data_IF_469637860310
#
_entry.id   IF_469637860310
#
_cell.length_a   1.000
_cell.length_b   1.000
_cell.length_c   1.000
_cell.angle_alpha   90.00
_cell.angle_beta   90.00
_cell.angle_gamma   90.00
#
_symmetry.space_group_name_H-M   'P 1'
#
loop_
_entity.id
_entity.type
_entity.pdbx_description
1 polymer ?
#
# COMPACT_ATOMS: atom_id res chain seq x y z
N UNK A 1 9.76 5.17 17.71
CA UNK A 1 8.90 4.16 17.39
C UNK A 1 9.19 3.94 15.72
N UNK A 2 9.48 3.09 14.72
CA UNK A 2 9.46 2.74 13.28
C UNK A 2 7.86 2.20 13.17
N UNK A 3 7.32 3.55 12.72
CA UNK A 3 6.15 2.68 12.43
C UNK A 3 6.20 1.77 11.51
N UNK A 4 5.77 0.28 11.39
CA UNK A 4 6.04 -0.49 9.86
C UNK A 4 5.44 -0.33 8.79
N UNK A 5 5.81 -0.42 7.87
CA UNK A 5 5.22 0.16 6.46
C UNK A 5 4.79 -1.01 5.63
N UNK A 6 4.16 -1.15 5.19
CA UNK A 6 3.99 -2.39 4.03
C UNK A 6 3.91 -1.88 3.03
N UNK A 7 4.47 -2.52 2.16
CA UNK A 7 4.20 -2.16 0.38
C UNK A 7 3.38 -3.30 -0.31
N UNK A 8 3.63 -2.72 -1.63
CA UNK A 8 2.82 -3.90 -2.47
C UNK A 8 3.90 -4.37 -3.65
N UNK A 9 4.25 -5.49 -4.10
CA UNK A 9 4.83 -6.16 -4.77
C UNK A 9 3.94 -7.04 -5.90
N UNK A 10 4.50 -6.33 -7.08
CA UNK A 10 4.24 -7.40 -8.66
C UNK A 10 4.00 -8.58 -8.03
N UNK A 11 3.04 -9.34 -8.24
CA UNK A 11 3.03 -11.41 -8.02
C UNK A 11 4.24 -11.92 -9.18
N UNK A 12 4.08 -11.31 -10.47
CA UNK A 12 4.87 -11.77 -11.27
C UNK A 12 6.86 -11.11 -11.28
N UNK A 13 6.93 -10.26 -11.85
CA UNK A 13 8.21 -9.52 -11.62
C UNK A 13 8.66 -8.84 -10.19
N UNK A 14 7.72 -9.08 -9.34
CA UNK A 14 8.49 -8.96 -7.50
C UNK A 14 9.33 -7.73 -7.70
N UNK A 15 8.66 -6.86 -8.59
CA UNK A 15 8.93 -5.42 -8.14
C UNK A 15 8.11 -4.52 -7.37
N UNK A 16 8.76 -3.53 -6.34
CA UNK A 16 7.70 -2.77 -5.73
C UNK A 16 6.62 -1.99 -7.10
N UNK A 17 5.33 -2.28 -6.37
CA UNK A 17 4.67 -1.00 -6.94
C UNK A 17 4.90 0.41 -6.83
N UNK A 18 4.57 1.22 -7.97
CA UNK A 18 4.89 2.73 -7.28
C UNK A 18 4.13 3.20 -8.26
N UNK A 19 4.13 4.67 -7.96
CA UNK A 19 3.13 5.32 -8.95
C UNK A 19 3.71 6.62 -8.89
N UNK A 20 3.94 7.78 -9.72
CA UNK A 20 4.91 8.65 -10.02
C UNK A 20 6.20 8.48 -9.42
N UNK A 21 6.81 7.69 -9.78
CA UNK A 21 8.06 7.05 -9.25
C UNK A 21 8.64 6.78 -7.50
N UNK A 22 6.69 6.96 -6.35
CA UNK A 22 7.20 6.57 -5.34
C UNK A 22 6.55 5.07 -5.13
N UNK A 23 6.77 4.36 -4.30
CA UNK A 23 6.72 3.38 -3.51
C UNK A 23 5.51 3.20 -2.85
N UNK A 24 4.34 2.57 -3.11
CA UNK A 24 2.48 2.52 -2.41
C UNK A 24 3.03 2.11 -1.32
N UNK A 25 2.71 2.50 -0.21
CA UNK A 25 2.90 1.94 1.23
C UNK A 25 1.14 2.10 1.77
N UNK A 26 1.23 1.79 2.70
CA UNK A 26 0.39 1.82 3.78
C UNK A 26 0.44 1.13 5.12
N UNK A 27 0.15 1.53 6.57
CA UNK A 27 0.18 0.97 7.90
C UNK A 27 -0.34 -0.49 8.40
N UNK A 28 -1.18 -0.77 7.41
CA UNK A 28 -2.13 -2.25 7.32
C UNK A 28 -1.89 -2.50 6.48
N UNK A 29 -1.43 -3.83 6.49
CA UNK A 29 -1.18 -5.19 5.87
C UNK A 29 -2.80 -5.59 5.48
N UNK A 30 -3.87 -5.50 6.43
CA UNK A 30 -4.92 -6.26 5.96
C UNK A 30 -5.72 -5.51 4.97
N UNK A 31 -5.56 -4.30 5.16
CA UNK A 31 -6.49 -3.16 4.62
C UNK A 31 -5.57 -3.02 3.02
N UNK A 32 -4.43 -2.99 2.62
CA UNK A 32 -4.03 -3.37 1.19
C UNK A 32 -4.11 -4.34 1.01
N UNK A 33 -4.13 -5.94 1.60
CA UNK A 33 -4.35 -7.12 1.17
C UNK A 33 -6.18 -7.44 0.75
N UNK A 34 -6.97 -6.46 1.14
CA UNK A 34 -8.31 -6.36 0.80
C UNK A 34 -8.50 -5.56 -0.23
N UNK A 35 -7.72 -4.42 -0.83
CA UNK A 35 -8.03 -3.76 -1.33
C UNK A 35 -7.30 -4.06 -3.24
N UNK A 36 -6.49 -4.80 -2.82
CA UNK A 36 -5.16 -5.48 -3.70
C UNK A 36 -5.54 -6.39 -4.38
N UNK A 37 -6.07 -6.83 -4.99
CA UNK A 37 -6.14 -8.66 -6.28
C UNK A 37 -4.91 -8.16 -7.41
N UNK A 38 -4.25 -9.39 -7.00
CA UNK A 38 -2.64 -9.82 -7.65
C UNK A 38 -1.31 -9.08 -7.28
N UNK A 39 -1.16 -8.58 -6.31
CA UNK A 39 -0.11 -7.73 -5.53
C UNK A 39 0.25 -8.64 -4.36
N UNK A 40 1.54 -8.86 -3.89
CA UNK A 40 1.91 -9.51 -2.32
C UNK A 40 1.67 -8.08 -2.15
N UNK A 41 0.92 -8.44 -0.67
CA UNK A 41 1.43 -7.00 0.38
C UNK A 41 3.24 -7.60 1.47
N UNK A 42 3.98 -7.05 1.23
CA UNK A 42 5.65 -7.09 2.05
C UNK A 42 5.63 -6.22 2.46
N UNK A 43 6.57 -6.51 3.32
CA UNK A 43 7.51 -5.21 4.57
C UNK A 43 7.58 -4.53 3.49
N UNK A 44 7.68 -3.03 4.02
CA UNK A 44 7.82 -1.66 2.72
C UNK A 44 9.88 -1.88 3.54
N UNK A 45 11.01 -2.21 2.02
CA UNK A 45 12.17 -2.15 2.86
C UNK A 45 12.65 -1.15 3.56
N UNK A 46 13.86 -1.40 4.64
CA UNK A 46 13.79 0.03 5.50
C UNK A 46 15.34 1.27 4.61
N UNK A 47 15.76 0.57 3.42
CA UNK A 47 16.59 1.56 2.50
C UNK A 47 15.31 2.39 1.84
N UNK A 48 13.93 1.84 1.89
CA UNK A 48 13.54 3.37 1.31
C UNK A 48 12.99 4.52 2.23
N UNK A 49 13.27 5.65 2.16
CA UNK A 49 13.18 6.55 2.96
C UNK A 49 11.71 6.85 2.61
N UNK A 50 10.82 7.34 4.09
CA UNK A 50 9.91 8.64 3.77
C UNK A 50 9.36 9.35 2.88
N UNK A 51 10.11 9.79 2.24
CA UNK A 51 9.70 11.06 1.24
C UNK A 51 10.06 9.97 -0.21
N UNK A 52 10.59 8.87 -0.47
CA UNK A 52 10.22 8.20 -1.04
C UNK A 52 8.89 7.18 -1.32
N UNK A 53 8.08 7.45 -0.66
CA UNK A 53 6.65 7.07 -0.76
C UNK A 53 5.65 7.20 -0.77
N UNK A 54 4.64 6.69 -0.89
CA UNK A 54 3.42 7.12 -1.24
C UNK A 54 2.27 6.63 -0.83
N UNK A 55 1.52 7.20 0.44
CA UNK A 55 0.38 6.96 1.47
C UNK A 55 -0.68 6.08 0.16
N UNK A 56 -0.88 5.21 0.54
CA UNK A 56 -2.29 4.35 -0.60
C UNK A 56 -3.06 5.66 -0.16
N UNK A 57 -3.65 6.16 0.67
CA UNK A 57 -4.79 7.09 0.88
C UNK A 57 -4.66 7.97 -0.09
N UNK A 58 -3.83 8.76 -0.42
CA UNK A 58 -3.19 9.34 -1.62
C UNK A 58 -2.98 9.24 -3.23
N UNK A 59 -2.94 7.99 -3.34
CA UNK A 59 -3.29 7.56 -4.55
C UNK A 59 -4.44 7.40 -5.32
N UNK A 60 -4.24 8.37 -6.20
CA UNK A 60 -5.80 8.42 -6.71
C UNK A 60 -6.67 7.78 -7.34
N UNK A 61 -6.90 6.55 -7.54
CA UNK A 61 -7.47 5.01 -7.53
C UNK A 61 -8.19 4.67 -6.09
N UNK A 62 -7.64 5.30 -5.08
CA UNK A 62 -7.76 4.87 -3.85
C UNK A 62 -8.16 5.84 -2.83
N UNK A 63 -8.51 7.38 -3.48
CA UNK A 63 -8.71 8.45 -2.84
C UNK A 63 -10.36 8.70 -1.83
N UNK A 64 -10.77 7.28 -2.73
CA UNK A 64 -12.69 8.01 -1.99
C UNK A 64 -12.81 6.90 -0.98
N UNK A 65 -11.35 5.67 -0.82
CA UNK A 65 -11.96 5.00 0.71
C UNK A 65 -11.89 6.20 1.88
N UNK A 66 -12.59 5.48 2.82
CA UNK A 66 -12.63 6.25 3.95
C UNK A 66 -11.59 5.35 5.01
N UNK A 67 -10.92 5.49 5.71
CA UNK A 67 -10.33 4.54 6.30
C UNK A 67 -10.33 4.66 8.33
N UNK A 68 -10.16 3.67 8.97
CA UNK A 68 -10.12 2.34 8.69
C UNK A 68 -10.85 1.55 7.36
N UNK A 69 -10.42 0.71 7.07
CA UNK A 69 -11.62 -0.17 6.10
C UNK A 69 -12.69 -0.88 6.50
N UNK A 70 -13.94 -0.42 6.68
CA UNK A 70 -15.41 -1.69 7.00
C UNK A 70 -15.61 -2.17 5.97
N UNK A 71 -16.20 -3.69 6.24
CA UNK A 71 -16.62 -4.41 5.42
C UNK A 71 -17.80 -3.84 5.01
N UNK A 72 -18.61 -3.13 5.60
CA UNK A 72 -20.08 -2.43 5.23
C UNK A 72 -20.27 -1.72 4.59
N UNK A 73 -18.61 -0.95 3.96
CA UNK A 73 -18.68 0.07 3.23
C UNK A 73 -18.47 -0.46 1.77
N UNK A 74 -18.61 -1.87 1.39
CA UNK A 74 -18.28 -2.60 -0.09
C UNK A 74 -19.29 -3.53 -0.47
N UNK A 75 -20.76 -3.91 0.15
CA UNK A 75 -21.51 -4.07 -0.04
C UNK A 75 -22.57 -3.75 -0.98
#
# INVERSE_FOLDING_TARGET
MSSQRWALQGEVSRDLLTWNGRVIVHNSRAELEFLTAGARVIECPRSIPPEQTLPLRAHPQFAHHTWPLRREDYR
#
